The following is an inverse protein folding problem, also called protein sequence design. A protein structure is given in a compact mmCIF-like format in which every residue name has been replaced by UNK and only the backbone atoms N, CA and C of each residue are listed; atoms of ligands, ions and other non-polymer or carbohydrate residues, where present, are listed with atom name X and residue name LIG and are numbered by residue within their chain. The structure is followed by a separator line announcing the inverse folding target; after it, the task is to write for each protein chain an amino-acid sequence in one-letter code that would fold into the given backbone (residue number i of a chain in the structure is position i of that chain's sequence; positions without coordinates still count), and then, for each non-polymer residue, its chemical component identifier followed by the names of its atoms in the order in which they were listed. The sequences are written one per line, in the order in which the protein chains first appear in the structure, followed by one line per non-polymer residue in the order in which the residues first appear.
data_IF_196958351829
#
_entry.id   IF_196958351829
#
_cell.length_a   1.000
_cell.length_b   1.000
_cell.length_c   1.000
_cell.angle_alpha   90.00
_cell.angle_beta   90.00
_cell.angle_gamma   90.00
#
_symmetry.space_group_name_H-M   'P 1'
#
loop_
_entity.id
_entity.type
_entity.pdbx_description
1 polymer ?
#
# COMPACT_ATOMS: atom_id res chain seq x y z
N UNK A 1 2.46 -6.59 18.99
CA UNK A 1 2.65 -6.04 17.18
C UNK A 1 3.49 -5.27 16.80
N UNK A 2 3.97 -5.52 15.57
CA UNK A 2 5.08 -4.82 14.99
C UNK A 2 3.83 -3.74 13.87
N UNK A 3 4.26 -1.99 14.29
CA UNK A 3 3.89 -1.34 13.45
C UNK A 3 4.04 -1.73 11.97
N UNK A 4 2.45 -1.91 11.33
CA UNK A 4 2.83 -1.99 9.82
C UNK A 4 2.19 -1.02 8.86
N UNK A 5 1.64 -0.83 7.89
CA UNK A 5 1.47 0.50 7.13
C UNK A 5 0.67 -0.49 5.92
N UNK A 6 -0.48 0.31 5.67
CA UNK A 6 -1.29 -0.41 4.61
C UNK A 6 -1.72 0.87 3.28
N UNK A 7 -1.10 0.38 2.06
CA UNK A 7 -1.38 1.60 1.01
C UNK A 7 -3.06 2.10 0.80
N UNK A 8 -3.56 2.91 0.91
CA UNK A 8 -5.42 3.15 0.81
C UNK A 8 -5.71 4.26 -0.33
N UNK A 9 -6.57 3.79 -1.39
CA UNK A 9 -7.04 4.54 -2.48
C UNK A 9 -8.41 4.92 -2.15
N UNK A 10 -8.82 6.44 -3.20
CA UNK A 10 -10.07 6.43 -3.06
C UNK A 10 -10.72 7.22 -4.52
N UNK A 11 -11.66 6.15 -4.52
CA UNK A 11 -12.00 6.19 -6.12
C UNK A 11 -13.69 7.01 -6.44
N UNK A 12 -13.70 7.55 -7.28
CA UNK A 12 -14.75 8.39 -7.73
C UNK A 12 -15.34 8.87 -6.69
N UNK A 13 -16.53 9.31 -6.77
CA UNK A 13 -17.37 9.90 -5.79
C UNK A 13 -17.63 9.70 -4.26
N UNK A 14 -16.91 8.07 -3.90
CA UNK A 14 -17.00 7.37 -2.88
C UNK A 14 -16.01 8.54 -1.99
N UNK A 15 -16.55 8.69 -0.70
CA UNK A 15 -15.28 9.68 0.29
C UNK A 15 -14.54 8.57 1.06
N UNK A 16 -14.64 7.22 0.68
CA UNK A 16 -14.29 6.04 1.61
C UNK A 16 -12.81 5.79 0.81
N UNK A 17 -12.23 5.62 1.68
CA UNK A 17 -10.37 5.23 1.88
C UNK A 17 -10.83 3.39 1.82
N UNK A 18 -9.60 2.74 0.52
CA UNK A 18 -9.93 1.14 0.56
C UNK A 18 -8.73 0.72 0.54
N UNK A 19 -7.92 -0.71 1.17
CA UNK A 19 -6.82 -0.93 1.48
C UNK A 19 -7.05 -2.32 0.53
N UNK A 20 -6.31 -2.64 0.22
CA UNK A 20 -6.17 -4.12 -0.53
C UNK A 20 -5.00 -5.27 0.49
N UNK A 21 -4.96 -6.16 0.14
CA UNK A 21 -3.68 -6.78 0.73
C UNK A 21 -1.97 -6.52 1.40
N UNK A 22 -1.78 -5.91 0.39
CA UNK A 22 -0.79 -5.29 1.08
C UNK A 22 -0.30 -4.78 1.99
N UNK A 23 0.94 -5.21 3.03
CA UNK A 23 1.03 -4.33 4.41
C UNK A 23 2.20 -4.51 4.52
N UNK A 24 2.99 -3.03 4.15
CA UNK A 24 4.57 -2.90 3.80
C UNK A 24 5.30 -2.70 5.51
N UNK A 25 6.55 -2.81 5.87
CA UNK A 25 7.30 -2.72 7.27
C UNK A 25 7.23 -0.60 7.81
N UNK A 26 7.19 -0.09 6.33
CA UNK A 26 7.32 1.24 6.39
C UNK A 26 6.46 2.04 5.66
N UNK A 27 6.23 2.96 6.23
CA UNK A 27 5.79 4.30 5.69
C UNK A 27 5.45 4.75 3.96
N UNK A 28 7.31 4.57 3.94
CA UNK A 28 7.45 5.42 2.66
C UNK A 28 7.58 4.33 1.51
N UNK A 29 7.26 2.80 1.78
CA UNK A 29 6.82 1.66 0.62
C UNK A 29 5.28 1.80 0.93
N UNK A 30 4.47 1.94 1.80
CA UNK A 30 3.32 2.01 1.25
C UNK A 30 2.77 3.39 0.69
N UNK A 31 3.67 4.48 0.67
CA UNK A 31 3.06 5.76 -0.01
C UNK A 31 3.54 5.89 -1.55
N UNK A 32 4.59 4.52 -1.61
CA UNK A 32 4.86 3.95 -3.06
C UNK A 32 4.37 3.49 -3.87
N UNK A 33 3.86 2.65 -2.57
CA UNK A 33 2.45 1.81 -3.34
C UNK A 33 1.27 2.77 -3.96
N UNK A 34 0.79 3.38 -2.77
CA UNK A 34 -0.41 4.19 -3.06
C UNK A 34 -0.13 5.25 -3.70
N UNK A 35 0.84 6.05 -4.46
CA UNK A 35 1.00 6.52 -5.39
C UNK A 35 1.22 6.54 -6.78
N UNK A 36 2.12 5.01 -6.94
CA UNK A 36 2.15 4.16 -8.12
C UNK A 36 0.79 3.92 -8.38
N UNK A 37 0.07 3.03 -7.82
CA UNK A 37 -1.43 2.59 -7.99
C UNK A 37 -2.23 4.19 -8.53
N UNK A 38 -1.97 5.05 -7.61
CA UNK A 38 -2.80 6.50 -8.56
C UNK A 38 -2.37 6.86 -9.67
N UNK A 39 -0.94 6.91 -9.77
CA UNK A 39 -0.47 7.43 -11.36
C UNK A 39 -0.87 6.55 -12.48
N UNK A 40 -1.13 5.52 -11.49
CA UNK A 40 -1.36 4.27 -13.01
C UNK A 40 -2.97 3.81 -13.44
N UNK A 41 -3.41 4.27 -12.63
CA UNK A 41 -5.05 3.86 -12.18
C UNK A 41 -6.07 5.06 -12.36
N UNK A 42 -6.66 5.84 -13.24
CA UNK A 42 -7.30 7.01 -13.82
C UNK A 42 -8.67 7.11 -12.82
N UNK A 43 -9.17 6.13 -12.28
CA UNK A 43 -10.56 6.16 -11.25
C UNK A 43 -10.11 6.69 -9.75
N UNK A 44 -8.68 6.61 -9.43
CA UNK A 44 -7.92 6.80 -7.64
C UNK A 44 -8.09 8.37 -8.06
N UNK A 45 -8.57 9.06 -7.08
CA UNK A 45 -9.02 10.55 -6.83
C UNK A 45 -8.18 11.24 -5.70
N UNK A 46 -7.80 10.28 -4.72
CA UNK A 46 -7.20 10.67 -3.56
C UNK A 46 -6.02 8.90 -3.03
N UNK A 47 -5.37 9.22 -2.24
CA UNK A 47 -4.43 8.39 -1.45
C UNK A 47 -4.13 8.41 -0.32
N UNK A 48 -3.59 7.43 0.45
CA UNK A 48 -3.32 7.61 1.94
C UNK A 48 -2.38 6.87 2.01
N UNK A 49 -1.55 6.56 3.38
CA UNK A 49 -1.08 5.11 4.07
C UNK A 49 -1.77 5.54 5.69
N UNK A 50 -2.45 4.07 5.64
CA UNK A 50 -2.89 3.59 7.53
C UNK A 50 -2.25 3.52 7.99
N UNK A 51 -1.84 3.40 8.94
CA UNK A 51 -1.04 2.45 10.34
C UNK A 51 -2.51 0.94 10.36
N UNK A 52 -1.33 -0.23 10.67
CA UNK A 52 -2.19 -1.26 11.03
C UNK A 52 -1.03 -2.27 11.82
N UNK A 53 -1.87 -3.48 12.26
CA UNK A 53 -1.01 -4.21 13.22
C UNK A 53 -1.11 -6.15 12.43
N UNK A 54 -1.24 -5.52 11.18
CA UNK A 54 -1.04 -6.99 10.31
C UNK A 54 -0.17 -7.35 9.72
N UNK A 55 0.25 -8.55 9.48
CA UNK A 55 2.02 -9.15 9.72
C UNK A 55 2.29 -8.06 8.15
N UNK A 56 3.43 -7.70 7.93
CA UNK A 56 4.09 -7.21 6.81
C UNK A 56 4.47 -8.50 6.02
N UNK A 57 4.04 -8.25 4.58
CA UNK A 57 3.96 -9.25 3.64
C UNK A 57 4.67 -8.98 2.04
N UNK A 58 4.87 -7.58 2.26
CA UNK A 58 5.92 -6.41 1.03
C UNK A 58 6.56 -5.68 1.22
N UNK A 59 7.64 -5.61 0.49
CA UNK A 59 8.47 -4.51 -0.06
C UNK A 59 8.00 -4.55 -1.05
N UNK A 60 9.19 -2.77 -1.53
CA UNK A 60 9.72 -2.12 -2.32
C UNK A 60 11.57 -1.88 -2.79
N UNK A 61 11.81 -3.05 -3.64
CA UNK A 61 13.61 -3.29 -3.94
C UNK A 61 13.26 -2.87 -4.97
N UNK A 62 14.43 -1.89 -5.18
CA UNK A 62 14.57 -1.20 -6.20
C UNK A 62 13.50 -0.50 -7.09
N UNK A 63 12.60 -0.11 -6.45
CA UNK A 63 11.30 0.29 -7.04
C UNK A 63 10.40 -0.67 -7.67
N UNK A 64 10.76 -1.61 -7.25
CA UNK A 64 9.69 -2.75 -7.65
C UNK A 64 8.98 -3.59 -6.39
N UNK A 65 7.98 -3.62 -6.75
CA UNK A 65 6.74 -4.36 -5.60
C UNK A 65 7.37 -5.63 -5.48
N UNK A 66 7.46 -6.10 -3.92
CA UNK A 66 8.12 -7.91 -3.79
C UNK A 66 7.52 -8.74 -2.85
N UNK A 67 7.26 -9.71 -2.95
CA UNK A 67 6.66 -10.53 -1.86
C UNK A 67 7.73 -10.64 -0.66
N UNK A 68 7.71 -10.42 0.64
CA UNK A 68 8.33 -11.03 1.50
C UNK A 68 8.04 -12.34 1.57
N UNK A 69 7.21 -12.94 1.14
CA UNK A 69 6.77 -14.52 1.66
C UNK A 69 7.22 -15.58 0.24
N UNK A 70 8.84 -15.13 0.04
CA UNK A 70 9.35 -16.29 -0.77
C UNK A 70 10.76 -16.28 -0.56
N UNK A 71 10.68 -17.51 0.22
CA UNK A 71 11.55 -18.60 0.23
C UNK A 71 10.67 -20.12 0.52
N UNK A 72 10.05 -20.71 -0.52
CA UNK A 72 10.49 -22.31 -0.66
C UNK A 72 11.76 -22.87 -2.07
#
# INVERSE_FOLDING_TARGET
MSLSYKPEVRTGADPKFYANALVFATYAEAWHSASDLADRWMLVVDFRVAESDEPVNAAIVDGKLTSVRETA
#
